data_IF_454756379753
#
_entry.id   IF_454756379753
#
_cell.length_a   1.000
_cell.length_b   1.000
_cell.length_c   1.000
_cell.angle_alpha   90.00
_cell.angle_beta   90.00
_cell.angle_gamma   90.00
#
_symmetry.space_group_name_H-M   'P 1'
#
loop_
_entity.id
_entity.type
_entity.pdbx_description
1 polymer ?
#
# COMPACT_ATOMS: atom_id res chain seq x y z
N UNK A 1 -71.74 -14.87 24.99
CA UNK A 1 -70.96 -15.04 23.51
C UNK A 1 -69.70 -16.01 24.18
N UNK A 2 -69.96 -17.51 23.02
CA UNK A 2 -68.96 -18.63 23.03
C UNK A 2 -67.44 -18.23 23.09
N UNK A 3 -66.77 -18.54 23.84
CA UNK A 3 -65.56 -19.38 23.19
C UNK A 3 -65.28 -20.84 24.05
N UNK A 4 -64.72 -21.11 23.23
CA UNK A 4 -64.53 -23.06 23.64
C UNK A 4 -63.06 -23.02 24.22
N UNK A 5 -63.02 -23.83 24.84
CA UNK A 5 -61.74 -24.18 25.56
C UNK A 5 -61.16 -25.77 24.91
N UNK A 6 -60.11 -25.89 24.41
CA UNK A 6 -59.96 -27.22 24.35
C UNK A 6 -59.06 -27.95 25.04
N UNK A 7 -59.27 -29.16 25.40
CA UNK A 7 -58.26 -29.60 26.00
C UNK A 7 -57.31 -31.01 25.43
N UNK A 8 -55.91 -30.26 25.65
CA UNK A 8 -54.75 -31.11 25.66
C UNK A 8 -54.06 -31.51 26.67
N UNK A 9 -54.22 -33.45 26.57
CA UNK A 9 -53.61 -33.66 27.80
C UNK A 9 -52.22 -34.15 27.67
N UNK A 10 -51.34 -33.68 29.09
CA UNK A 10 -50.19 -33.57 28.95
C UNK A 10 -50.00 -35.53 29.50
N UNK A 11 -48.71 -35.65 28.34
CA UNK A 11 -48.16 -37.23 28.46
C UNK A 11 -46.74 -37.01 29.10
N UNK A 12 -46.30 -37.08 30.31
CA UNK A 12 -44.80 -37.09 30.45
C UNK A 12 -44.30 -38.82 29.88
N UNK A 13 -43.13 -38.56 29.07
CA UNK A 13 -41.92 -39.37 28.49
C UNK A 13 -40.77 -39.04 28.93
N UNK A 14 -40.01 -39.94 30.30
CA UNK A 14 -38.59 -40.02 30.52
C UNK A 14 -37.95 -40.34 29.50
N UNK A 15 -37.06 -39.41 28.47
CA UNK A 15 -35.96 -40.07 27.50
C UNK A 15 -34.41 -40.13 28.41
N UNK A 16 -34.10 -41.53 28.60
CA UNK A 16 -32.52 -41.84 28.86
C UNK A 16 -31.91 -41.59 27.58
N UNK A 17 -30.79 -40.91 27.99
CA UNK A 17 -29.35 -40.55 27.23
C UNK A 17 -28.41 -41.68 26.95
N UNK A 18 -28.52 -42.46 25.74
CA UNK A 18 -28.12 -43.55 24.90
C UNK A 18 -27.08 -42.85 24.62
N UNK A 19 -26.14 -42.55 24.80
CA UNK A 19 -24.48 -42.67 24.19
C UNK A 19 -24.13 -43.22 23.11
N UNK A 20 -24.46 -42.27 21.69
CA UNK A 20 -23.91 -43.01 20.50
C UNK A 20 -22.17 -42.25 20.18
N UNK A 21 -21.67 -43.60 20.47
CA UNK A 21 -20.18 -43.79 20.08
C UNK A 21 -20.21 -43.54 18.67
N UNK A 22 -19.73 -42.60 17.82
CA UNK A 22 -19.68 -42.13 16.17
C UNK A 22 -17.78 -42.43 16.09
N UNK A 23 -17.62 -43.70 16.30
CA UNK A 23 -16.25 -44.27 15.44
C UNK A 23 -15.83 -43.06 13.88
N UNK A 24 -14.50 -42.40 14.09
CA UNK A 24 -14.70 -41.14 13.13
C UNK A 24 -14.07 -43.07 11.94
N UNK A 25 -14.41 -42.86 10.80
CA UNK A 25 -14.37 -43.06 9.76
C UNK A 25 -12.75 -42.05 9.07
N UNK A 26 -11.68 -42.88 9.00
CA UNK A 26 -10.86 -42.30 7.98
C UNK A 26 -11.39 -41.75 6.75
N UNK A 27 -11.53 -40.90 6.17
CA UNK A 27 -11.64 -40.89 4.51
C UNK A 27 -11.08 -40.47 4.31
N UNK A 28 -10.39 -41.29 2.62
CA UNK A 28 -8.87 -41.06 2.19
C UNK A 28 -9.17 -40.34 1.68
N UNK A 29 -8.13 -39.15 1.71
CA UNK A 29 -7.16 -38.11 1.55
C UNK A 29 -6.52 -38.59 0.24
N UNK A 30 -7.03 -37.71 -0.60
CA UNK A 30 -5.99 -37.68 -2.21
C UNK A 30 -5.07 -37.16 -1.98
N UNK A 31 -4.23 -37.58 -1.62
CA UNK A 31 -2.79 -36.80 -1.74
C UNK A 31 -2.21 -37.08 -2.62
N UNK A 32 -3.08 -37.68 -4.05
CA UNK A 32 -2.34 -37.60 -5.36
C UNK A 32 -2.35 -35.97 -6.51
N UNK A 33 -3.08 -34.99 -5.90
CA UNK A 33 -3.09 -33.78 -6.56
C UNK A 33 -2.40 -32.53 -5.54
N UNK A 34 -1.51 -32.69 -4.75
CA UNK A 34 -0.96 -31.82 -3.84
C UNK A 34 0.66 -31.76 -4.17
N UNK A 35 0.92 -32.92 -4.52
CA UNK A 35 2.07 -33.06 -5.63
C UNK A 35 2.87 -32.63 -6.86
N UNK A 36 1.54 -32.56 -7.85
CA UNK A 36 2.14 -32.33 -9.04
C UNK A 36 1.89 -30.89 -9.22
N UNK A 37 1.72 -30.13 -8.66
CA UNK A 37 1.60 -28.37 -8.46
C UNK A 37 3.61 -28.04 -7.57
N UNK A 38 3.76 -28.53 -6.99
CA UNK A 38 5.23 -28.48 -6.46
C UNK A 38 6.21 -28.41 -7.45
N UNK A 39 6.17 -29.58 -8.40
CA UNK A 39 7.01 -29.75 -9.63
C UNK A 39 7.23 -27.98 -10.75
N UNK A 40 6.39 -27.28 -10.39
CA UNK A 40 6.12 -26.42 -11.48
C UNK A 40 6.67 -24.61 -11.18
N UNK A 41 7.42 -24.33 -9.57
CA UNK A 41 7.56 -23.62 -9.55
C UNK A 41 9.12 -23.83 -9.28
N UNK A 42 9.87 -22.39 -9.33
CA UNK A 42 11.77 -22.58 -8.93
C UNK A 42 11.34 -22.77 -7.26
N UNK A 43 12.70 -23.02 -7.41
CA UNK A 43 12.95 -23.76 -5.93
C UNK A 43 13.17 -23.14 -4.36
N UNK A 44 13.67 -21.43 -5.27
CA UNK A 44 13.71 -20.32 -4.25
C UNK A 44 12.16 -19.35 -4.03
N UNK A 45 11.20 -19.75 -3.61
CA UNK A 45 10.04 -18.99 -3.65
C UNK A 45 10.73 -17.60 -2.36
N UNK A 46 11.61 -17.22 -2.04
CA UNK A 46 12.22 -16.50 -0.92
C UNK A 46 11.70 -16.35 -0.24
N UNK A 47 10.57 -17.36 0.31
CA UNK A 47 10.04 -17.58 2.20
C UNK A 47 8.44 -17.03 1.83
N UNK A 48 8.35 -16.69 0.53
CA UNK A 48 6.98 -16.39 0.23
C UNK A 48 5.56 -17.72 0.31
N UNK A 49 4.38 -16.97 0.95
CA UNK A 49 3.67 -17.74 0.96
C UNK A 49 2.57 -17.19 0.14
N UNK A 50 2.24 -17.85 -0.68
CA UNK A 50 1.08 -17.43 -1.97
C UNK A 50 -0.09 -18.62 -2.29
N UNK A 51 -0.90 -18.25 -2.79
CA UNK A 51 -2.11 -18.78 -3.11
C UNK A 51 -1.90 -20.06 -4.54
N UNK A 52 -2.55 -21.03 -3.84
CA UNK A 52 -2.57 -22.15 -5.04
C UNK A 52 -1.87 -21.93 -6.52
N UNK A 53 -1.50 -22.03 -7.13
CA UNK A 53 -1.00 -22.25 -8.54
C UNK A 53 -0.04 -20.75 -8.83
N UNK A 54 0.51 -19.73 -7.72
CA UNK A 54 1.31 -19.05 -7.90
C UNK A 54 2.53 -19.03 -7.58
N UNK A 55 3.62 -18.97 -8.42
CA UNK A 55 5.11 -19.22 -7.81
C UNK A 55 5.86 -17.58 -7.75
N UNK A 56 7.09 -17.96 -6.44
CA UNK A 56 7.94 -16.61 -6.96
C UNK A 56 9.18 -17.26 -7.32
N UNK A 57 9.79 -16.15 -7.47
CA UNK A 57 11.69 -16.53 -7.43
C UNK A 57 12.29 -14.83 -7.25
N UNK A 58 13.16 -15.21 -6.33
CA UNK A 58 13.90 -14.07 -6.27
C UNK A 58 14.77 -13.66 -7.56
N UNK A 59 14.52 -12.40 -7.96
CA UNK A 59 14.23 -11.39 -9.39
C UNK A 59 15.95 -10.86 -8.85
N UNK A 60 15.96 -10.48 -7.66
CA UNK A 60 17.56 -9.87 -7.51
C UNK A 60 17.52 -9.52 -5.99
N UNK A 61 18.97 -9.61 -5.77
CA UNK A 61 19.19 -8.78 -4.51
C UNK A 61 20.25 -7.94 -4.14
N UNK A 62 19.46 -6.37 -4.13
CA UNK A 62 20.02 -5.20 -4.39
C UNK A 62 20.63 -4.85 -2.69
N UNK A 63 22.31 -3.92 -3.14
CA UNK A 63 22.34 -3.29 -1.92
C UNK A 63 21.08 -2.26 -1.51
N UNK A 64 21.09 -1.79 -0.06
CA UNK A 64 20.38 -0.45 0.45
C UNK A 64 19.01 -0.75 0.23
N UNK A 65 18.20 0.45 0.43
CA UNK A 65 16.96 0.23 0.28
C UNK A 65 15.81 0.39 -0.58
N UNK A 66 15.33 -0.01 -1.04
CA UNK A 66 14.58 -0.48 -2.53
C UNK A 66 13.09 0.11 -2.25
N UNK A 67 12.97 1.35 -2.71
CA UNK A 67 11.49 1.79 -2.63
C UNK A 67 10.19 1.38 -3.64
N UNK A 68 9.90 2.23 -4.43
CA UNK A 68 8.99 2.19 -5.32
C UNK A 68 10.17 1.62 -6.93
N UNK A 69 9.20 0.68 -7.83
CA UNK A 69 10.05 -0.16 -9.04
C UNK A 69 9.08 0.11 -10.17
N UNK A 70 9.56 0.07 -11.30
CA UNK A 70 9.26 0.25 -12.48
C UNK A 70 9.42 -0.67 -13.12
N UNK A 71 8.69 -1.59 -14.31
CA UNK A 71 9.01 -2.56 -15.21
C UNK A 71 8.70 -1.92 -16.61
N UNK A 72 9.88 -1.72 -17.48
CA UNK A 72 9.48 -1.58 -18.86
C UNK A 72 9.33 -2.87 -20.19
N UNK A 73 8.86 -2.16 -20.70
CA UNK A 73 8.01 -2.91 -22.14
C UNK A 73 9.17 -4.49 -22.86
N UNK A 74 10.38 -3.83 -22.99
CA UNK A 74 11.26 -4.67 -22.99
C UNK A 74 11.95 -5.56 -21.26
N UNK A 75 11.26 -5.57 -20.37
CA UNK A 75 11.83 -6.73 -19.22
C UNK A 75 12.35 -5.87 -18.20
N UNK A 76 12.68 -4.92 -18.18
CA UNK A 76 14.14 -3.65 -17.77
C UNK A 76 13.28 -3.39 -16.18
N UNK A 77 14.04 -3.77 -14.90
CA UNK A 77 13.33 -2.94 -13.98
C UNK A 77 14.19 -2.42 -13.31
N UNK A 78 13.28 -1.37 -13.08
CA UNK A 78 13.72 -0.16 -12.44
C UNK A 78 13.40 0.33 -11.09
N UNK A 79 14.78 0.54 -9.77
CA UNK A 79 14.43 0.77 -8.54
C UNK A 79 15.04 2.12 -8.47
N UNK A 80 14.53 2.95 -7.32
CA UNK A 80 14.35 3.95 -7.09
C UNK A 80 14.47 3.55 -5.24
N UNK A 81 15.81 3.82 -4.61
CA UNK A 81 16.18 3.72 -3.28
C UNK A 81 16.73 4.90 -2.64
N UNK A 82 16.17 4.82 -1.30
CA UNK A 82 16.39 5.55 -0.04
C UNK A 82 18.09 5.26 -0.20
N UNK A 83 18.71 6.15 0.31
CA UNK A 83 20.26 5.74 0.67
C UNK A 83 20.51 6.27 2.09
N UNK A 84 19.78 4.89 3.10
CA UNK A 84 20.16 4.99 3.91
C UNK A 84 22.01 4.45 4.49
N UNK A 85 22.52 5.27 5.25
CA UNK A 85 23.83 5.03 5.45
C UNK A 85 24.79 4.74 4.41
N UNK A 86 25.63 6.01 3.53
CA UNK A 86 26.53 6.24 3.12
C UNK A 86 26.65 5.61 1.86
N UNK A 87 27.70 6.34 0.90
CA UNK A 87 27.27 6.79 -0.29
C UNK A 87 27.08 5.19 -1.40
N UNK A 88 26.10 5.24 -1.96
CA UNK A 88 26.46 4.22 -2.67
C UNK A 88 27.52 5.13 -4.32
N UNK A 89 28.29 4.45 -4.41
CA UNK A 89 29.28 5.34 -4.90
C UNK A 89 28.76 5.85 -6.60
N UNK A 90 28.09 4.75 -7.31
CA UNK A 90 27.13 4.67 -8.60
C UNK A 90 26.21 5.77 -8.50
N UNK A 91 25.01 5.62 -7.05
CA UNK A 91 24.09 6.50 -7.24
C UNK A 91 22.71 5.82 -6.61
N UNK A 92 21.63 6.26 -6.54
CA UNK A 92 20.82 5.81 -5.57
C UNK A 92 19.36 4.79 -6.54
N UNK A 93 19.60 4.78 -7.93
CA UNK A 93 19.10 4.11 -8.85
C UNK A 93 19.34 3.00 -9.61
N UNK A 94 18.28 1.54 -9.29
CA UNK A 94 19.16 0.48 -9.63
C UNK A 94 18.32 0.18 -11.11
N UNK A 95 19.14 -0.54 -11.91
CA UNK A 95 18.30 -1.00 -13.19
C UNK A 95 18.66 -2.61 -12.92
N UNK A 96 17.94 -3.59 -13.04
CA UNK A 96 18.18 -4.71 -13.09
C UNK A 96 17.32 -5.64 -14.75
N UNK A 97 18.38 -6.43 -14.96
CA UNK A 97 17.64 -7.22 -16.61
C UNK A 97 17.57 -8.61 -16.32
N UNK A 98 17.08 -9.47 -16.64
CA UNK A 98 17.20 -10.89 -16.73
C UNK A 98 16.97 -11.28 -18.58
N UNK A 99 18.66 -11.59 -19.16
CA UNK A 99 18.81 -11.65 -20.24
C UNK A 99 18.84 -13.12 -20.74
N UNK A 100 18.38 -13.90 -20.20
CA UNK A 100 18.42 -15.78 -20.16
C UNK A 100 17.20 -15.93 -20.15
N UNK A 101 16.03 -15.49 -19.83
CA UNK A 101 15.05 -15.46 -19.05
C UNK A 101 14.79 -16.80 -17.98
N UNK A 102 15.48 -17.05 -17.34
CA UNK A 102 15.50 -17.64 -16.00
C UNK A 102 14.64 -17.21 -14.87
N UNK A 103 14.16 -15.89 -15.13
CA UNK A 103 13.43 -15.33 -13.99
C UNK A 103 14.38 -14.52 -12.57
N UNK A 104 15.78 -14.69 -12.98
CA UNK A 104 16.58 -13.83 -12.11
C UNK A 104 16.92 -12.65 -13.13
N UNK A 105 17.34 -11.56 -12.31
CA UNK A 105 18.71 -10.57 -13.12
C UNK A 105 20.01 -11.58 -13.31
N UNK A 106 20.63 -11.16 -14.28
CA UNK A 106 22.55 -11.55 -13.91
C UNK A 106 22.57 -9.77 -14.44
N UNK A 107 21.95 -9.45 -14.94
CA UNK A 107 22.53 -7.71 -15.01
C UNK A 107 22.51 -6.86 -13.42
N UNK A 108 22.79 -6.18 -12.53
CA UNK A 108 22.90 -5.14 -11.59
C UNK A 108 23.33 -4.44 -11.66
N UNK A 109 22.94 -2.95 -11.86
CA UNK A 109 23.94 -1.85 -12.12
C UNK A 109 22.74 -0.96 -10.99
N UNK A 110 23.90 0.21 -10.83
CA UNK A 110 23.14 1.39 -10.35
C UNK A 110 24.17 2.34 -11.20
N UNK A 111 23.01 3.55 -11.02
CA UNK A 111 23.39 4.81 -11.89
C UNK A 111 22.41 6.09 -11.03
N UNK A 112 22.91 7.21 -11.79
CA UNK A 112 22.47 8.32 -10.93
C UNK A 112 22.82 9.02 -9.77
N UNK A 113 24.34 9.15 -9.55
CA UNK A 113 24.92 9.41 -8.75
C UNK A 113 25.11 10.61 -8.15
N UNK A 114 24.64 11.46 -8.99
CA UNK A 114 24.15 13.02 -8.90
C UNK A 114 22.59 13.18 -8.32
N UNK A 115 21.70 11.77 -8.15
CA UNK A 115 20.63 11.88 -7.06
C UNK A 115 20.47 11.52 -6.61
N UNK A 116 20.04 12.11 -5.36
CA UNK A 116 19.82 11.57 -3.76
C UNK A 116 18.65 10.81 -3.74
N UNK A 117 18.62 10.12 -4.55
CA UNK A 117 17.34 8.99 -4.03
C UNK A 117 16.20 9.06 -3.72
N UNK A 118 15.14 8.36 -3.49
CA UNK A 118 13.76 8.40 -2.81
C UNK A 118 12.62 7.29 -3.20
N UNK A 119 11.62 7.65 -2.68
CA UNK A 119 10.82 6.36 -3.14
C UNK A 119 9.58 6.70 -4.62
N UNK A 120 9.41 7.63 -5.02
CA UNK A 120 8.86 7.53 -6.41
C UNK A 120 9.48 6.92 -7.48
N UNK A 121 9.08 6.45 -8.33
CA UNK A 121 9.77 5.95 -9.77
C UNK A 121 8.15 5.73 -10.62
N UNK A 122 8.26 6.16 -11.99
CA UNK A 122 7.19 5.63 -12.99
C UNK A 122 7.47 5.41 -14.47
N UNK A 123 7.45 4.99 -15.19
CA UNK A 123 7.55 5.02 -16.72
C UNK A 123 6.57 5.34 -17.47
N UNK A 124 6.86 6.86 -18.13
CA UNK A 124 5.99 7.44 -19.00
C UNK A 124 6.50 7.79 -20.81
N UNK A 125 5.88 6.88 -21.42
CA UNK A 125 6.59 7.04 -22.27
C UNK A 125 7.89 6.81 -22.34
N UNK A 126 9.18 7.12 -23.32
CA UNK A 126 10.11 6.91 -23.52
C UNK A 126 10.97 7.47 -22.79
N UNK A 127 10.22 7.51 -21.31
CA UNK A 127 10.92 8.14 -20.11
C UNK A 127 10.95 7.93 -18.99
N UNK A 128 12.29 7.81 -17.75
CA UNK A 128 11.84 7.33 -16.49
C UNK A 128 12.00 8.14 -15.55
N UNK A 129 10.42 8.42 -15.15
CA UNK A 129 10.46 9.60 -13.96
C UNK A 129 11.07 8.69 -12.16
N UNK A 130 11.27 9.85 -11.67
CA UNK A 130 12.12 9.82 -10.41
C UNK A 130 11.76 10.61 -9.63
N UNK A 131 11.08 10.11 -8.44
CA UNK A 131 11.80 11.29 -6.94
C UNK A 131 13.08 11.40 -6.64
N UNK A 132 13.34 12.78 -6.76
CA UNK A 132 14.83 13.29 -6.27
C UNK A 132 14.81 14.56 -5.13
N UNK A 133 14.74 14.69 -4.16
CA UNK A 133 14.99 14.99 -3.03
C UNK A 133 14.16 16.81 -3.65
N UNK A 134 12.95 16.44 -3.35
CA UNK A 134 11.74 17.82 -3.26
C UNK A 134 11.89 18.22 -5.53
N UNK A 135 12.29 17.49 -5.96
CA UNK A 135 11.99 17.62 -7.62
C UNK A 135 11.35 15.85 -7.87
N UNK A 136 10.90 16.22 -8.69
CA UNK A 136 10.40 14.93 -10.06
C UNK A 136 11.49 15.00 -11.20
N UNK A 137 12.32 14.30 -11.19
CA UNK A 137 12.90 14.08 -12.24
C UNK A 137 12.76 13.10 -13.95
N UNK A 138 13.04 13.27 -14.85
CA UNK A 138 13.22 12.01 -15.50
C UNK A 138 14.75 12.31 -16.06
N UNK A 139 14.76 10.43 -16.96
CA UNK A 139 16.07 10.36 -17.83
C UNK A 139 15.47 9.69 -18.56
N UNK A 140 15.80 10.16 -20.22
CA UNK A 140 15.32 9.52 -21.45
C UNK A 140 15.56 8.08 -21.31
N UNK A 141 14.92 7.23 -22.06
CA UNK A 141 15.04 5.94 -22.02
C UNK A 141 14.80 5.31 -23.49
N UNK A 142 15.90 4.37 -23.32
CA UNK A 142 15.49 3.25 -24.84
C UNK A 142 15.60 1.93 -23.91
N UNK A 143 15.50 1.09 -25.21
CA UNK A 143 14.98 -0.08 -25.07
C UNK A 143 16.16 -1.02 -24.81
N UNK A 144 16.40 -1.61 -23.86
CA UNK A 144 17.64 -2.48 -23.90
C UNK A 144 18.72 -1.57 -22.51
N UNK A 145 18.13 -0.55 -22.41
CA UNK A 145 19.33 0.33 -21.22
C UNK A 145 19.17 0.11 -19.78
N UNK A 146 19.86 -0.30 -19.18
CA UNK A 146 19.78 -0.97 -17.86
C UNK A 146 20.19 0.13 -16.78
N UNK A 147 21.46 0.98 -17.38
CA UNK A 147 21.82 2.24 -16.64
C UNK A 147 21.46 3.42 -17.47
N UNK A 148 20.75 4.52 -16.94
CA UNK A 148 20.30 5.26 -17.89
C UNK A 148 21.47 6.34 -17.86
N UNK A 149 21.73 6.91 -19.52
CA UNK A 149 22.84 7.90 -19.28
C UNK A 149 22.55 9.47 -19.38
N UNK A 150 23.45 10.63 -19.00
CA UNK A 150 23.12 11.76 -19.47
C UNK A 150 22.93 12.22 -18.33
N UNK A 151 22.29 13.78 -18.17
CA UNK A 151 21.74 14.43 -17.07
C UNK A 151 19.98 14.64 -17.07
N UNK A 152 19.44 14.64 -16.27
CA UNK A 152 17.90 13.81 -15.85
C UNK A 152 17.46 15.83 -15.91
N UNK A 153 16.10 15.46 -16.94
CA UNK A 153 15.54 17.09 -16.72
C UNK A 153 14.44 17.25 -15.77
N UNK A 154 14.72 18.55 -14.98
CA UNK A 154 13.65 18.67 -13.79
C UNK A 154 12.06 18.91 -14.87
N UNK A 155 11.24 18.33 -14.06
CA UNK A 155 9.81 18.27 -14.31
C UNK A 155 9.38 19.59 -13.43
N UNK A 156 9.36 18.52 -11.99
CA UNK A 156 9.01 19.53 -10.64
C UNK A 156 10.12 19.54 -9.80
N UNK A 157 9.80 21.38 -9.29
CA UNK A 157 10.68 21.55 -8.17
C UNK A 157 10.49 22.49 -6.93
N UNK A 158 11.18 22.80 -6.51
CA UNK A 158 10.42 23.31 -4.61
C UNK A 158 9.86 22.67 -3.99
N UNK A 159 9.17 21.14 -4.57
CA UNK A 159 8.21 20.72 -3.25
C UNK A 159 8.64 20.36 -1.64
N UNK A 160 7.96 21.25 -0.89
CA UNK A 160 8.18 21.16 0.48
C UNK A 160 9.00 19.80 0.85
N UNK A 161 9.95 19.44 1.54
CA UNK A 161 10.52 18.85 2.09
C UNK A 161 11.35 18.42 3.62
N UNK A 162 10.50 19.71 4.42
CA UNK A 162 10.21 19.62 6.06
C UNK A 162 9.62 18.66 6.62
N UNK A 163 9.01 17.94 7.31
CA UNK A 163 7.97 17.57 8.41
C UNK A 163 8.82 16.06 8.79
N UNK A 164 7.62 15.34 8.83
CA UNK A 164 7.79 13.84 8.79
C UNK A 164 7.54 12.83 7.99
N UNK A 165 6.94 13.22 6.67
CA UNK A 165 6.75 12.50 5.44
C UNK A 165 7.44 13.52 4.42
N UNK A 166 8.49 12.73 4.07
CA UNK A 166 9.56 13.48 2.74
C UNK A 166 9.55 12.64 1.40
N UNK A 167 9.07 11.42 1.30
CA UNK A 167 8.98 10.68 0.44
C UNK A 167 7.89 11.67 -0.79
N UNK A 168 8.16 11.43 -1.92
CA UNK A 168 7.02 12.22 -3.41
C UNK A 168 7.20 11.36 -3.95
N UNK A 169 6.08 10.16 -3.90
CA UNK A 169 5.82 9.22 -4.97
C UNK A 169 4.42 9.68 -5.61
N UNK A 170 4.31 8.94 -6.75
CA UNK A 170 3.45 9.70 -7.85
C UNK A 170 3.34 8.53 -8.88
N UNK A 171 2.22 9.07 -9.37
CA UNK A 171 1.57 8.58 -10.63
C UNK A 171 1.22 9.01 -12.05
N UNK A 172 1.34 8.88 -13.06
CA UNK A 172 1.29 9.35 -14.53
C UNK A 172 0.24 8.87 -14.95
N UNK A 173 -1.04 9.37 -15.57
CA UNK A 173 -1.88 8.95 -16.47
C UNK A 173 -1.46 8.69 -17.81
N UNK A 174 -2.42 8.32 -18.96
CA UNK A 174 -2.41 8.27 -19.85
C UNK A 174 -1.96 9.60 -20.69
N UNK A 175 -3.00 10.80 -20.17
CA UNK A 175 -2.70 11.86 -21.04
C UNK A 175 -2.01 12.95 -19.78
N UNK A 176 -0.59 12.27 -19.49
CA UNK A 176 0.54 12.80 -18.73
C UNK A 176 0.12 13.66 -17.35
N UNK A 177 -1.14 14.52 -16.59
CA UNK A 177 -1.11 14.15 -15.54
C UNK A 177 -0.47 13.52 -14.59
N UNK A 178 0.37 13.86 -14.05
CA UNK A 178 1.55 13.76 -12.86
C UNK A 178 0.62 14.05 -11.56
N UNK A 179 0.65 12.69 -10.42
CA UNK A 179 -0.34 13.26 -9.59
C UNK A 179 0.83 12.54 -8.15
N UNK A 180 1.22 13.90 -7.47
CA UNK A 180 2.08 13.62 -6.44
C UNK A 180 1.99 13.74 -5.19
N UNK A 181 2.04 12.61 -4.39
CA UNK A 181 2.13 12.73 -2.54
C UNK A 181 2.78 14.04 -2.28
N UNK A 182 2.52 14.98 -1.13
CA UNK A 182 2.83 15.64 -0.35
C UNK A 182 2.57 15.28 1.17
N UNK A 183 3.21 14.02 1.53
CA UNK A 183 2.30 14.15 2.74
C UNK A 183 2.74 14.88 3.82
N UNK A 184 1.70 14.84 5.22
CA UNK A 184 1.70 15.54 6.54
C UNK A 184 3.42 16.16 6.90
N UNK A 185 3.21 17.24 7.55
CA UNK A 185 4.29 17.76 8.04
C UNK A 185 4.28 16.64 10.01
N UNK A 186 3.63 16.77 10.44
CA UNK A 186 2.80 16.19 11.72
C UNK A 186 2.26 14.81 11.93
N UNK A 187 2.27 14.37 12.53
CA UNK A 187 1.20 13.12 12.93
C UNK A 187 -0.49 13.36 12.86
N UNK A 188 -1.13 14.67 13.41
CA UNK A 188 -2.41 14.97 13.61
C UNK A 188 -2.46 16.18 13.53
N UNK A 189 -1.93 17.30 12.65
CA UNK A 189 -1.46 18.36 12.75
C UNK A 189 -1.82 19.30 14.33
N UNK A 190 -1.11 18.61 15.38
CA UNK A 190 -1.22 19.24 16.31
C UNK A 190 -0.34 20.85 17.32
N UNK A 191 -0.97 21.53 17.99
CA UNK A 191 0.31 22.62 18.32
C UNK A 191 1.32 22.24 18.75
N UNK A 192 1.59 20.66 19.73
CA UNK A 192 2.87 20.20 19.47
C UNK A 192 2.64 18.63 18.97
N UNK A 193 3.74 18.43 18.31
CA UNK A 193 3.33 16.90 17.46
C UNK A 193 3.55 15.84 18.35
N UNK A 194 2.65 14.97 18.27
CA UNK A 194 2.76 13.46 19.37
C UNK A 194 2.95 13.76 20.58
N UNK A 195 2.61 14.70 21.27
CA UNK A 195 1.85 15.38 22.73
C UNK A 195 0.91 14.50 22.96
N UNK A 196 0.61 13.96 24.59
CA UNK A 196 -0.70 14.35 25.08
C UNK A 196 -1.40 15.04 25.22
N UNK A 197 -2.95 14.74 24.61
CA UNK A 197 -3.74 15.54 25.29
C UNK A 197 -3.26 16.87 24.45
N UNK A 198 -3.00 16.99 23.45
CA UNK A 198 -1.93 18.64 22.49
C UNK A 198 -3.39 18.64 21.13
N UNK A 199 -4.46 20.19 21.75
CA UNK A 199 -5.30 20.09 20.86
C UNK A 199 -4.47 20.30 19.30
N UNK A 200 -5.30 20.52 18.30
CA UNK A 200 -5.12 20.62 16.76
C UNK A 200 -5.20 21.84 16.82
N UNK A 201 -4.45 22.41 15.35
CA UNK A 201 -4.46 23.53 15.22
C UNK A 201 -5.78 23.95 14.08
N UNK A 202 -6.25 24.57 14.12
CA UNK A 202 -7.58 25.15 13.11
C UNK A 202 -7.44 26.63 13.05
N UNK A 203 -7.96 26.50 11.71
CA UNK A 203 -7.30 25.64 10.98
C UNK A 203 -5.97 25.02 10.52
N UNK A 204 -5.95 23.99 10.17
CA UNK A 204 -5.01 23.25 9.81
C UNK A 204 -4.00 23.93 8.96
N UNK A 205 -2.82 24.71 9.24
CA UNK A 205 -1.81 25.32 8.42
C UNK A 205 -1.50 24.22 7.14
N UNK A 206 -1.20 22.97 7.80
CA UNK A 206 -0.29 22.36 7.01
C UNK A 206 -1.05 22.06 5.60
N UNK A 207 -2.79 21.97 5.54
CA UNK A 207 -3.19 22.02 4.27
C UNK A 207 -2.90 22.59 3.11
N UNK A 208 -2.58 23.49 3.11
CA UNK A 208 -2.04 24.29 2.69
C UNK A 208 -0.91 23.87 1.22
N UNK A 209 0.49 23.23 2.10
CA UNK A 209 1.06 22.63 1.14
C UNK A 209 1.19 21.29 1.15
N UNK A 210 0.70 20.59 2.29
CA UNK A 210 1.02 19.15 2.61
C UNK A 210 -0.33 18.06 3.08
N UNK A 211 -0.27 17.05 2.90
CA UNK A 211 -1.07 16.21 3.37
C UNK A 211 -2.50 16.15 2.29
N UNK A 212 -2.07 15.86 0.63
CA UNK A 212 -3.03 15.83 -0.35
C UNK A 212 -2.17 15.27 -1.21
N UNK A 213 -2.41 15.38 -2.49
CA UNK A 213 -2.16 15.55 -3.53
C UNK A 213 -1.97 16.81 -4.68
N UNK A 214 -0.88 16.64 -5.62
CA UNK A 214 -0.69 17.99 -6.35
C UNK A 214 -0.82 17.19 -7.88
N UNK A 215 -1.18 17.94 -9.26
CA UNK A 215 -1.14 17.30 -10.71
C UNK A 215 -0.55 18.48 -11.22
N UNK A 216 0.27 17.93 -11.85
CA UNK A 216 1.15 18.67 -12.68
C UNK A 216 1.08 17.94 -14.16
N UNK A 217 1.98 18.65 -14.92
CA UNK A 217 1.86 17.76 -16.26
C UNK A 217 3.31 17.41 -16.48
N UNK A 218 3.64 15.64 -16.71
CA UNK A 218 4.76 15.15 -16.83
C UNK A 218 5.20 15.44 -18.11
N UNK A 219 4.62 16.16 -19.17
CA UNK A 219 5.40 16.80 -20.23
C UNK A 219 6.23 17.86 -20.16
N UNK A 220 5.85 18.98 -19.12
CA UNK A 220 6.53 20.38 -19.13
C UNK A 220 8.00 20.19 -17.89
N UNK A 221 8.50 20.59 -18.57
CA UNK A 221 9.85 20.53 -17.36
C UNK A 221 9.94 21.91 -16.63
N UNK A 222 10.40 22.48 -16.04
CA UNK A 222 10.91 23.27 -14.50
C UNK A 222 9.37 24.03 -14.27
N UNK A 223 8.42 23.36 -14.26
CA UNK A 223 7.42 23.68 -13.09
C UNK A 223 7.88 23.70 -11.37
N UNK A 224 7.40 24.81 -10.91
CA UNK A 224 7.30 25.07 -9.74
C UNK A 224 6.66 24.80 -8.71
N UNK A 225 6.60 23.97 -7.29
CA UNK A 225 5.66 23.70 -6.38
C UNK A 225 4.77 25.08 -6.59
N UNK A 226 3.68 25.04 -6.20
CA UNK A 226 2.28 25.96 -5.46
C UNK A 226 0.97 25.22 -5.40
N UNK A 227 0.57 26.21 -3.99
CA UNK A 227 -0.49 25.28 -3.76
C UNK A 227 -1.61 25.54 -4.46
N UNK A 228 -1.77 26.15 -5.64
CA UNK A 228 -3.03 26.39 -6.15
C UNK A 228 -2.91 24.71 -7.26
N UNK A 229 -1.89 24.01 -7.04
CA UNK A 229 -1.69 22.96 -7.95
C UNK A 229 -2.36 22.11 -7.58
N UNK A 230 -3.21 21.89 -6.25
CA UNK A 230 -3.59 21.13 -5.28
C UNK A 230 -4.99 20.33 -6.07
N UNK A 231 -5.03 18.90 -6.63
CA UNK A 231 -5.60 18.31 -6.76
C UNK A 231 -6.44 17.72 -5.75
N UNK A 232 -6.16 17.17 -4.31
CA UNK A 232 -7.18 16.99 -3.54
C UNK A 232 -6.14 17.12 -2.01
N UNK A 233 -6.71 16.97 -0.94
CA UNK A 233 -6.77 17.57 0.34
C UNK A 233 -6.82 16.64 1.36
N UNK A 234 -6.32 16.32 2.46
CA UNK A 234 -6.89 15.75 3.66
C UNK A 234 -6.57 13.97 3.74
N UNK A 235 -5.50 14.17 2.66
CA UNK A 235 -4.79 12.89 3.06
C UNK A 235 -2.99 12.65 3.49
N UNK A 236 -3.41 12.09 5.23
CA UNK A 236 -2.10 12.15 5.64
C UNK A 236 -0.58 11.61 4.87
N UNK A 237 -0.74 10.89 4.29
CA UNK A 237 0.39 10.73 3.68
C UNK A 237 0.06 9.35 2.59
N UNK A 238 -0.24 9.44 1.31
CA UNK A 238 -0.53 8.63 0.12
C UNK A 238 0.99 8.18 -0.75
N UNK A 239 1.65 6.75 0.29
CA UNK A 239 2.57 6.54 -0.42
C UNK A 239 1.72 5.59 -1.27
N UNK A 240 1.26 5.09 -1.59
CA UNK A 240 0.74 4.44 -3.07
C UNK A 240 -0.05 5.50 -3.62
N UNK A 241 -0.06 5.23 -4.79
CA UNK A 241 -0.87 5.72 -5.87
C UNK A 241 -0.54 5.18 -7.55
N UNK A 242 -1.88 5.15 -8.31
CA UNK A 242 -1.68 4.48 -9.02
C UNK A 242 -3.02 4.48 -9.99
N UNK A 243 -3.34 4.86 -11.32
CA UNK A 243 -4.24 4.77 -12.34
C UNK A 243 -4.73 3.59 -13.08
N UNK A 244 -6.49 3.66 -13.02
CA UNK A 244 -6.54 2.66 -13.83
C UNK A 244 -7.00 2.58 -15.19
N UNK A 245 -7.48 1.90 -15.91
CA UNK A 245 -7.48 1.77 -17.31
C UNK A 245 -8.41 2.87 -17.45
N UNK A 246 -9.46 3.10 -16.99
CA UNK A 246 -10.25 4.20 -16.60
C UNK A 246 -9.98 5.85 -16.45
N UNK A 247 -8.75 5.91 -16.46
CA UNK A 247 -8.29 7.32 -15.86
C UNK A 247 -8.94 7.31 -14.39
N UNK A 248 -9.10 6.38 -13.33
CA UNK A 248 -9.60 6.66 -11.91
C UNK A 248 -8.00 6.68 -11.29
N UNK A 249 -7.76 7.59 -10.83
CA UNK A 249 -6.96 7.35 -9.81
C UNK A 249 -7.51 7.11 -8.26
N UNK A 250 -6.36 6.04 -8.23
CA UNK A 250 -6.70 5.51 -6.43
C UNK A 250 -4.99 5.92 -5.92
N UNK A 251 -5.67 5.95 -4.71
CA UNK A 251 -4.31 6.25 -3.00
C UNK A 251 -4.97 5.53 -2.15
N UNK A 252 -3.94 5.51 -1.49
CA UNK A 252 -3.37 4.77 -0.23
C UNK A 252 -3.58 5.76 0.78
N UNK A 253 -3.80 5.63 2.06
CA UNK A 253 -3.53 6.47 3.10
C UNK A 253 -2.71 6.06 4.17
N UNK A 254 -2.00 6.84 4.59
CA UNK A 254 -1.36 5.65 5.94
C UNK A 254 -2.42 6.70 7.47
N UNK A 255 -3.21 5.88 8.25
CA UNK A 255 -3.72 6.10 9.49
C UNK A 255 -2.94 7.28 10.06
N UNK A 256 -3.20 7.92 11.26
CA UNK A 256 -2.57 8.79 12.16
C UNK A 256 -2.20 7.77 13.46
N UNK A 257 -1.01 8.14 14.33
CA UNK A 257 0.00 7.11 14.82
C UNK A 257 -0.94 7.37 16.40
N UNK A 258 -0.49 6.39 17.26
CA UNK A 258 -1.31 7.37 18.60
C UNK A 258 -1.86 7.46 19.34
N UNK A 259 -3.50 6.98 18.73
CA UNK A 259 -4.47 7.31 19.67
C UNK A 259 -4.60 7.29 20.90
N UNK A 260 -4.40 6.13 21.26
CA UNK A 260 -4.13 5.39 22.55
C UNK A 260 -3.26 6.43 23.31
N UNK A 261 -2.16 6.33 23.24
CA UNK A 261 -0.44 7.20 23.49
C UNK A 261 -1.07 8.63 24.16
N UNK A 262 -1.85 8.95 22.72
CA UNK A 262 -1.86 10.65 23.16
C UNK A 262 -3.40 10.75 23.60
N UNK A 263 -4.18 10.01 23.71
CA UNK A 263 -5.52 10.11 24.21
C UNK A 263 -6.05 8.86 25.07
N UNK A 264 -5.81 8.53 26.04
CA UNK A 264 -5.44 7.74 27.04
C UNK A 264 -7.11 7.51 27.54
N UNK A 265 -7.51 8.52 27.86
CA UNK A 265 -9.11 8.87 28.57
C UNK A 265 -10.13 8.52 27.10
N UNK A 266 -9.94 8.52 26.11
CA UNK A 266 -11.24 8.47 24.98
C UNK A 266 -10.76 6.57 24.29
N UNK A 267 -9.82 6.18 24.60
CA UNK A 267 -9.40 5.18 23.89
C UNK A 267 -9.06 3.87 24.72
N UNK A 268 -8.49 3.23 24.60
CA UNK A 268 -8.04 1.49 25.29
C UNK A 268 -6.37 1.56 24.95
N UNK A 269 -6.04 0.40 24.99
CA UNK A 269 -4.68 0.02 24.13
C UNK A 269 -5.15 -0.92 23.02
N UNK A 270 -5.98 -1.74 23.07
CA UNK A 270 -6.34 -2.28 21.92
C UNK A 270 -6.96 -1.63 20.76
N UNK A 271 -7.54 -0.59 20.86
CA UNK A 271 -8.12 0.68 20.39
C UNK A 271 -6.67 1.91 19.54
N UNK A 272 -5.84 1.60 20.31
CA UNK A 272 -4.60 2.41 20.02
C UNK A 272 -4.00 1.44 18.79
N UNK A 273 -4.02 -0.09 18.60
CA UNK A 273 -3.46 -0.73 18.18
C UNK A 273 -4.60 -1.16 16.54
N UNK A 274 -5.55 -0.46 17.02
CA UNK A 274 -6.77 -1.19 15.91
C UNK A 274 -7.37 -0.39 14.62
N UNK A 275 -7.21 0.56 15.57
CA UNK A 275 -7.26 2.18 14.98
C UNK A 275 -6.59 3.23 14.68
N UNK A 276 -6.33 4.25 13.35
CA UNK A 276 -7.63 4.27 12.51
C UNK A 276 -6.80 3.40 11.68
N UNK A 277 -8.35 3.02 10.89
CA UNK A 277 -7.95 2.12 9.80
C UNK A 277 -6.83 3.09 8.77
N UNK A 278 -6.17 1.62 7.94
CA UNK A 278 -5.93 2.53 6.65
C UNK A 278 -6.57 2.02 5.67
N UNK A 279 -6.33 3.22 4.31
CA UNK A 279 -7.30 3.38 3.25
C UNK A 279 -6.70 3.26 2.10
N UNK A 280 -8.08 2.78 1.61
CA UNK A 280 -7.92 3.04 -0.05
C UNK A 280 -8.79 3.41 -0.66
N UNK A 281 -8.37 4.80 -1.03
CA UNK A 281 -9.55 6.45 -1.54
C UNK A 281 -9.76 6.20 -3.45
N UNK A 282 -10.30 6.61 -3.57
CA UNK A 282 -10.60 7.17 -4.94
C UNK A 282 -10.76 8.37 -5.40
N UNK A 283 -9.86 9.11 -5.96
CA UNK A 283 -9.67 10.70 -6.20
C UNK A 283 -10.76 11.05 -6.92
N UNK A 284 -11.19 12.33 -6.09
CA UNK A 284 -11.96 13.24 -7.60
C UNK A 284 -11.66 14.64 -7.00
N UNK A 285 -11.68 15.42 -8.00
CA UNK A 285 -10.44 16.92 -8.31
C UNK A 285 -11.52 17.55 -7.31
N UNK A 286 -10.76 18.27 -6.15
CA UNK A 286 -11.20 19.04 -5.16
C UNK A 286 -11.58 18.31 -3.79
N UNK A 287 -11.11 16.93 -3.84
CA UNK A 287 -11.95 16.35 -2.96
C UNK A 287 -11.38 16.37 -1.63
N UNK A 288 -12.15 15.94 -0.13
CA UNK A 288 -11.58 15.81 1.08
C UNK A 288 -11.36 14.87 1.50
N UNK A 289 -10.69 14.09 1.96
CA UNK A 289 -10.77 12.79 2.86
C UNK A 289 -10.52 12.92 4.25
N UNK A 290 -10.16 14.14 4.53
CA UNK A 290 -10.96 14.29 6.44
C UNK A 290 -9.60 14.33 6.88
N UNK A 291 -8.58 14.17 6.90
CA UNK A 291 -7.33 14.75 7.74
C UNK A 291 -7.02 15.96 7.94
N UNK A 292 -6.31 16.34 8.97
CA UNK A 292 -6.56 15.89 9.65
C UNK A 292 -7.78 16.06 10.97
N UNK A 293 -8.59 16.27 10.70
CA UNK A 293 -9.96 16.35 11.36
C UNK A 293 -10.67 14.91 11.39
N UNK A 294 -10.15 14.05 10.89
CA UNK A 294 -11.09 13.04 10.97
C UNK A 294 -10.58 11.86 10.76
N UNK A 295 -10.67 10.89 11.18
CA UNK A 295 -10.34 9.42 10.73
C UNK A 295 -10.73 8.34 10.34
N UNK A 296 -10.46 7.58 9.90
CA UNK A 296 -12.04 6.20 9.73
C UNK A 296 -11.61 5.24 10.82
N UNK A 297 -12.57 5.04 11.20
CA UNK A 297 -12.97 3.83 12.07
C UNK A 297 -12.81 2.71 11.24
N UNK A 298 -12.59 1.91 11.53
CA UNK A 298 -12.85 0.37 10.11
C UNK A 298 -13.67 -0.62 11.11
N UNK A 299 -14.05 -0.34 12.39
CA UNK A 299 -14.88 -1.55 13.47
C UNK A 299 -16.34 -0.95 13.18
N UNK A 300 -16.70 0.93 12.52
CA UNK A 300 -17.72 1.26 12.73
C UNK A 300 -17.84 1.96 11.47
N UNK A 301 -17.04 1.59 10.37
CA UNK A 301 -17.68 1.59 8.85
C UNK A 301 -17.23 3.41 8.46
N UNK A 302 -16.59 4.22 9.49
CA UNK A 302 -17.57 5.61 9.44
C UNK A 302 -16.08 6.51 9.28
N UNK A 303 -15.95 8.00 8.82
CA UNK A 303 -15.08 8.76 9.09
C UNK A 303 -15.77 9.50 10.58
N UNK A 304 -14.89 9.78 11.38
CA UNK A 304 -15.22 10.21 12.58
C UNK A 304 -14.59 11.31 13.12
N UNK A 305 -14.96 12.62 14.21
CA UNK A 305 -13.76 13.47 14.14
C UNK A 305 -12.88 13.29 14.95
N UNK A 306 -11.49 13.87 15.26
CA UNK A 306 -10.50 13.66 15.38
C UNK A 306 -10.54 14.40 16.86
N UNK A 307 -9.71 12.89 17.61
CA UNK A 307 -9.47 13.83 19.28
C UNK A 307 -9.43 15.24 19.21
N UNK A 308 -7.87 15.56 18.70
CA UNK A 308 -7.27 17.14 18.61
C UNK A 308 -8.30 17.76 17.98
N UNK A 309 -9.75 17.65 17.58
CA UNK A 309 -10.23 18.48 16.88
C UNK A 309 -11.97 18.34 17.79
N UNK A 310 -11.91 18.15 18.94
CA UNK A 310 -12.96 17.82 20.34
C UNK A 310 -14.08 16.28 19.66
N UNK A 311 -13.42 15.76 18.84
CA UNK A 311 -13.85 14.33 19.03
C UNK A 311 -13.68 13.39 20.21
N UNK A 312 -14.90 12.51 20.37
CA UNK A 312 -15.27 11.91 22.05
C UNK A 312 -15.00 10.25 21.64
N UNK A 313 -13.99 9.71 20.95
CA UNK A 313 -13.19 8.26 20.97
C UNK A 313 -14.09 7.83 19.59
N UNK A 314 -14.56 8.47 18.94
CA UNK A 314 -15.47 7.75 17.42
C UNK A 314 -16.85 7.80 17.52
N UNK A 315 -17.15 8.68 18.13
CA UNK A 315 -19.31 8.86 18.28
C UNK A 315 -19.55 10.42 17.42
N UNK A 316 -18.84 11.29 17.79
CA UNK A 316 -18.79 12.68 16.95
C UNK A 316 -18.77 12.50 15.67
N UNK A 317 -19.34 12.96 15.09
CA UNK A 317 -19.15 13.04 13.43
C UNK A 317 -18.51 14.36 12.83
N UNK A 318 -19.39 15.57 13.58
CA UNK A 318 -18.68 16.70 12.92
C UNK A 318 -18.76 16.98 11.39
N UNK A 319 -17.51 17.61 11.30
CA UNK A 319 -17.41 17.91 9.75
C UNK A 319 -16.97 16.56 8.89
N UNK A 320 -16.60 15.48 9.67
CA UNK A 320 -16.69 14.13 8.75
C UNK A 320 -17.58 13.74 8.17
N UNK A 321 -19.20 14.53 8.30
CA UNK A 321 -19.92 13.78 7.63
C UNK A 321 -19.93 14.83 5.80
N UNK A 322 -19.03 15.34 5.80
CA UNK A 322 -18.68 15.99 4.33
C UNK A 322 -18.02 15.64 3.96
N UNK A 323 -16.96 14.55 4.11
CA UNK A 323 -15.12 14.01 3.58
C UNK A 323 -15.66 13.14 2.86
N UNK A 324 -14.99 13.13 2.08
CA UNK A 324 -14.79 11.74 1.38
C UNK A 324 -14.64 10.21 1.91
N UNK A 325 -15.09 9.20 2.17
CA UNK A 325 -14.68 7.93 2.57
C UNK A 325 -14.06 7.14 2.24
N UNK A 326 -13.18 6.28 2.36
CA UNK A 326 -12.52 5.26 1.37
C UNK A 326 -13.52 4.45 0.92
N UNK A 327 -12.71 4.04 -0.46
CA UNK A 327 -13.48 2.49 -0.95
C UNK A 327 -13.21 1.29 0.00
N UNK A 328 -11.90 1.39 0.04
CA UNK A 328 -11.88 0.02 0.85
C UNK A 328 -10.65 0.61 2.34
N UNK A 329 -10.98 -0.62 2.98
CA UNK A 329 -10.35 -0.22 4.45
C UNK A 329 -9.71 -1.00 4.99
N UNK A 330 -8.55 -1.22 5.68
CA UNK A 330 -7.46 -2.08 6.13
C UNK A 330 -7.11 -1.95 7.43
N UNK A 331 -6.77 -3.01 8.54
CA UNK A 331 -6.52 -3.39 9.56
C UNK A 331 -5.14 -1.97 9.76
N UNK A 332 -5.42 -1.12 11.03
CA UNK A 332 -4.75 0.14 11.09
C UNK A 332 -2.99 -0.30 11.21
N UNK A 333 -2.11 0.40 10.93
CA UNK A 333 -0.83 0.72 11.31
C UNK A 333 -0.13 -0.68 9.76
N UNK A 334 -0.80 -1.30 9.35
CA UNK A 334 -0.57 -1.82 8.29
C UNK A 334 0.84 -1.34 7.12
N UNK A 335 0.43 0.34 7.19
CA UNK A 335 1.37 0.81 6.62
C UNK A 335 1.87 0.79 4.90
N UNK A 336 0.41 1.07 4.35
CA UNK A 336 0.58 1.00 2.31
C UNK A 336 1.41 1.71 1.91
N UNK A 337 2.19 1.03 1.38
CA UNK A 337 3.48 1.06 0.90
C UNK A 337 3.78 2.05 -0.91
N UNK A 338 2.84 0.54 -1.74
CA UNK A 338 2.71 1.02 -2.84
C UNK A 338 1.19 0.20 -3.24
N UNK A 339 0.82 0.64 -4.19
CA UNK A 339 -0.17 0.79 -5.10
C UNK A 339 -0.47 -0.01 -6.52
N UNK A 340 -0.87 -0.99 -6.84
CA UNK A 340 -0.97 -1.48 -8.44
C UNK A 340 -1.69 -2.06 -8.93
N UNK A 341 -2.72 -1.16 -9.76
CA UNK A 341 -3.68 -2.04 -10.35
C UNK A 341 -3.55 -2.94 -11.41
N UNK A 342 -3.95 -3.90 -11.08
CA UNK A 342 -3.06 -5.03 -11.98
C UNK A 342 -4.12 -5.51 -13.64
N UNK A 343 -3.04 -4.74 -14.08
CA UNK A 343 -3.76 -4.98 -15.80
C UNK A 343 -3.35 -6.07 -16.50
N UNK A 344 -2.11 -6.91 -16.14
CA UNK A 344 -1.42 -8.16 -16.51
C UNK A 344 -2.87 -8.85 -17.17
N UNK A 345 -2.27 -10.04 -17.90
CA UNK A 345 -3.72 -10.86 -18.16
C UNK A 345 -2.84 -12.58 -17.61
N UNK A 346 -1.85 -12.54 -17.56
CA UNK A 346 -1.14 -13.86 -16.62
C UNK A 346 -1.65 -14.30 -15.32
N UNK A 347 -2.45 -13.53 -14.60
CA UNK A 347 -2.93 -13.68 -13.32
C UNK A 347 -4.33 -14.22 -14.04
N UNK A 348 -5.34 -14.97 -12.87
CA UNK A 348 -6.55 -15.35 -12.96
C UNK A 348 -7.66 -13.88 -13.24
N UNK A 349 -8.56 -14.52 -14.51
CA UNK A 349 -9.55 -13.22 -14.56
C UNK A 349 -9.73 -12.84 -13.18
N UNK A 350 -10.02 -13.17 -12.03
CA UNK A 350 -10.33 -12.69 -10.56
C UNK A 350 -9.28 -11.17 -10.14
N UNK A 351 -8.02 -11.38 -10.91
CA UNK A 351 -7.13 -10.20 -10.41
C UNK A 351 -7.48 -9.10 -11.08
N UNK A 352 -8.22 -9.27 -12.60
CA UNK A 352 -7.78 -7.99 -13.28
C UNK A 352 -8.50 -6.98 -13.24
N UNK A 353 -7.92 -5.65 -13.14
CA UNK A 353 -8.72 -4.51 -12.46
C UNK A 353 -9.02 -4.30 -11.09
N UNK A 354 -8.39 -5.24 -10.28
CA UNK A 354 -8.24 -4.94 -8.65
C UNK A 354 -6.22 -4.77 -8.36
N UNK A 355 -6.67 -3.83 -6.85
CA UNK A 355 -5.34 -3.54 -6.79
C UNK A 355 -4.51 -4.69 -6.07
N UNK A 356 -3.28 -4.53 -6.21
CA UNK A 356 -2.46 -4.94 -5.11
C UNK A 356 -1.45 -4.06 -4.16
N UNK A 357 -1.80 -3.81 -3.34
CA UNK A 357 -1.38 -3.13 -2.16
C UNK A 357 -0.12 -3.87 -1.75
N UNK A 358 1.26 -2.67 -1.13
CA UNK A 358 1.82 -3.65 -0.45
C UNK A 358 2.27 -2.99 0.69
N UNK A 359 1.74 -3.81 2.13
CA UNK A 359 1.73 -3.84 3.41
C UNK A 359 3.40 -3.48 3.75
N UNK A 360 3.97 -2.62 4.10
CA UNK A 360 5.35 -2.64 5.15
C UNK A 360 5.03 -3.26 6.59
N UNK A 361 4.10 -3.00 7.09
CA UNK A 361 4.03 -3.65 8.47
C UNK A 361 4.65 -2.53 9.34
N UNK A 362 3.51 -2.71 10.72
CA UNK A 362 3.61 -2.08 11.76
C UNK A 362 4.67 -1.42 12.39
N UNK A 363 5.32 -0.15 12.60
CA UNK A 363 6.06 0.19 13.88
C UNK A 363 4.73 0.43 15.22
N UNK A 364 3.85 1.41 14.85
CA UNK A 364 2.69 1.64 15.81
C UNK A 364 1.30 0.73 16.32
N UNK A 365 2.02 -0.50 16.77
CA UNK A 365 1.00 -1.40 17.22
C UNK A 365 1.35 -1.61 18.56
N UNK A 366 1.75 -0.84 19.05
CA UNK A 366 2.79 -0.26 20.53
C UNK A 366 2.24 -1.21 21.63
N UNK A 367 1.26 -1.89 21.67
CA UNK A 367 0.54 -2.34 23.32
C UNK A 367 -0.56 -4.04 22.18
N UNK A 368 0.03 -4.07 20.82
CA UNK A 368 -0.31 -5.31 20.32
C UNK A 368 0.39 -5.74 19.27
N UNK A 369 0.07 -7.32 18.69
CA UNK A 369 1.32 -7.97 17.69
C UNK A 369 1.20 -6.87 16.70
N UNK A 370 2.83 -6.94 16.19
CA UNK A 370 3.11 -5.89 14.88
C UNK A 370 2.09 -6.83 13.45
N UNK A 371 1.88 -6.66 12.77
CA UNK A 371 1.29 -7.09 11.79
C UNK A 371 1.10 -6.27 10.18
N UNK A 372 0.46 -6.21 9.71
CA UNK A 372 0.57 -6.26 7.72
C UNK A 372 2.39 -6.50 7.32
N UNK A 373 3.33 -6.57 6.60
CA UNK A 373 4.29 -7.53 5.85
C UNK A 373 3.75 -8.46 4.99
N UNK A 374 3.09 -7.95 4.59
CA UNK A 374 2.28 -8.66 3.17
C UNK A 374 2.00 -7.68 1.92
N UNK A 375 1.39 -8.26 1.10
CA UNK A 375 1.02 -8.06 -0.40
C UNK A 375 -0.14 -8.51 -0.19
N UNK A 376 -1.43 -7.56 -0.01
CA UNK A 376 -2.86 -7.84 0.03
C UNK A 376 -3.29 -7.32 -1.71
N UNK A 377 -4.61 -8.35 -2.25
CA UNK A 377 -5.30 -8.21 -3.58
C UNK A 377 -6.87 -7.75 -3.17
N UNK A 378 -7.18 -6.29 -3.16
CA UNK A 378 -8.46 -5.93 -3.18
C UNK A 378 -9.10 -5.81 -4.62
N UNK A 379 -10.40 -7.02 -5.02
CA UNK A 379 -10.94 -6.93 -5.90
C UNK A 379 -11.43 -5.20 -5.94
N UNK A 380 -12.04 -4.95 -7.02
CA UNK A 380 -12.41 -3.29 -7.59
C UNK A 380 -13.34 -3.74 -8.94
N UNK A 381 -14.20 -3.19 -8.99
CA UNK A 381 -15.00 -2.81 -9.72
C UNK A 381 -15.93 -1.17 -9.91
N UNK A 382 -16.00 -0.68 -11.22
CA UNK A 382 -16.17 0.79 -11.44
C UNK A 382 -16.23 1.77 -9.95
N UNK A 383 -14.84 1.42 -9.78
CA UNK A 383 -14.84 2.65 -8.52
C UNK A 383 -14.99 2.22 -7.10
N UNK A 384 -14.77 0.91 -7.33
CA UNK A 384 -15.37 0.49 -5.89
C UNK A 384 -14.82 -0.88 -5.21
N UNK A 385 -14.36 -1.24 -3.98
CA UNK A 385 -14.24 -2.31 -3.73
C UNK A 385 -15.12 -3.44 -3.90
N UNK A 386 -15.07 -4.76 -4.57
CA UNK A 386 -16.28 -5.63 -4.83
C UNK A 386 -15.41 -7.12 -3.43
N UNK A 387 -16.50 -7.04 -2.67
CA UNK A 387 -15.94 -8.06 -1.15
C UNK A 387 -15.03 -7.40 -0.70
N UNK A 388 -14.24 -8.32 0.71
CA UNK A 388 -13.24 -8.04 1.32
C UNK A 388 -11.83 -8.40 0.60
N UNK A 389 -11.21 -7.76 0.40
CA UNK A 389 -9.57 -8.17 0.64
C UNK A 389 -9.08 -9.79 0.59
N UNK A 390 -7.94 -10.05 0.44
CA UNK A 390 -7.12 -11.11 0.77
C UNK A 390 -5.98 -10.95 0.69
N UNK A 391 -4.96 -11.61 1.70
CA UNK A 391 -3.93 -11.21 1.87
C UNK A 391 -3.13 -12.09 0.79
N UNK A 392 -2.61 -11.91 -0.30
CA UNK A 392 -2.16 -12.32 -1.62
C UNK A 392 -0.47 -13.40 -2.00
N UNK A 393 0.43 -12.40 -0.72
CA UNK A 393 1.87 -12.70 -0.43
C UNK A 393 2.11 -12.52 1.09
N UNK A 394 2.52 -13.45 1.10
CA UNK A 394 2.75 -13.16 2.73
C UNK A 394 4.25 -14.52 3.06
N UNK A 395 4.63 -14.64 4.24
CA UNK A 395 5.59 -15.05 4.67
C UNK A 395 7.07 -13.73 4.77
N UNK A 396 6.92 -12.87 4.59
CA UNK A 396 7.88 -11.55 4.77
C UNK A 396 8.88 -11.46 5.80
N UNK A 397 7.75 -11.82 7.36
CA UNK A 397 8.04 -11.54 8.55
C UNK A 397 8.02 -13.47 8.78
N UNK A 398 9.19 -14.15 9.29
CA UNK A 398 9.11 -14.72 10.28
C UNK A 398 8.98 -14.68 11.51
N UNK A 399 8.04 -15.49 12.78
CA UNK A 399 7.78 -15.03 14.02
C UNK A 399 7.51 -13.78 14.66
N UNK A 400 7.92 -13.79 16.01
CA UNK A 400 7.60 -12.49 17.13
C UNK A 400 9.14 -11.75 16.66
N UNK A 401 10.00 -12.11 16.86
CA UNK A 401 11.17 -11.35 16.75
C UNK A 401 11.80 -11.35 15.44
N UNK A 402 11.97 -10.28 14.43
CA UNK A 402 12.98 -10.04 13.13
C UNK A 402 12.13 -9.25 12.42
N UNK A 403 12.46 -8.67 11.82
CA UNK A 403 11.58 -8.11 10.08
C UNK A 403 12.76 -7.94 9.20
N UNK A 404 12.61 -9.73 8.48
CA UNK A 404 13.47 -9.85 7.47
C UNK A 404 13.16 -9.06 6.09
N UNK A 405 11.69 -9.04 6.01
CA UNK A 405 11.37 -8.18 4.52
C UNK A 405 10.30 -7.40 5.11
N UNK A 406 9.88 -5.85 4.47
CA UNK A 406 9.48 -5.06 4.62
C UNK A 406 8.67 -4.72 3.05
N UNK A 407 7.65 -5.55 2.71
CA UNK A 407 7.21 -4.91 0.86
C UNK A 407 7.11 -3.29 1.23
N UNK A 408 7.72 -2.43 -0.11
CA UNK A 408 7.77 -1.20 -0.09
C UNK A 408 7.09 -1.20 -1.75
N UNK A 409 7.60 -1.76 -2.21
CA UNK A 409 7.24 -1.24 -4.23
C UNK A 409 6.96 -2.39 -4.92
N UNK A 410 5.60 -2.11 -5.91
CA UNK A 410 4.97 -3.13 -6.57
C UNK A 410 5.38 -2.81 -8.17
N UNK A 411 5.41 -3.64 -8.89
CA UNK A 411 5.21 -3.05 -10.14
C UNK A 411 4.67 -4.40 -10.99
N UNK A 412 4.21 -4.10 -12.28
CA UNK A 412 3.44 -5.36 -13.25
C UNK A 412 4.51 -5.34 -14.23
N UNK A 413 5.15 -6.43 -14.73
CA UNK A 413 5.63 -7.12 -15.30
C UNK A 413 5.04 -6.63 -17.06
N UNK A 414 5.85 -6.78 -18.21
CA UNK A 414 5.20 -6.74 -19.83
C UNK A 414 4.41 -7.58 -19.72
N UNK A 415 5.25 -9.23 -18.81
CA UNK A 415 4.14 -10.53 -18.96
C UNK A 415 3.00 -10.66 -18.05
N UNK A 416 2.40 -9.76 -17.26
CA UNK A 416 1.62 -9.69 -16.19
C UNK A 416 2.17 -10.35 -14.97
N UNK A 417 3.26 -10.77 -15.11
CA UNK A 417 3.94 -10.75 -13.80
C UNK A 417 3.91 -9.48 -12.72
N UNK A 418 4.07 -10.03 -11.33
CA UNK A 418 4.06 -8.92 -10.27
C UNK A 418 5.41 -9.11 -9.46
N UNK A 419 6.13 -7.73 -9.97
CA UNK A 419 7.34 -7.70 -8.86
C UNK A 419 6.85 -7.04 -7.52
N UNK A 420 7.44 -7.41 -6.79
CA UNK A 420 7.42 -6.97 -5.15
C UNK A 420 9.09 -6.74 -4.32
N UNK A 421 9.46 -5.28 -4.18
CA UNK A 421 10.61 -4.94 -3.66
C UNK A 421 10.50 -4.77 -2.20
N UNK A 422 11.67 -4.76 -1.36
CA UNK A 422 11.68 -4.57 0.21
C UNK A 422 12.95 -3.96 0.67
N UNK A 423 12.52 -3.07 1.24
CA UNK A 423 13.29 -1.88 1.99
C UNK A 423 14.38 -2.78 3.22
N UNK A 424 14.24 -3.58 3.89
CA UNK A 424 15.43 -3.96 5.16
C UNK A 424 16.15 -5.53 4.14
N UNK A 425 16.36 -5.80 3.47
CA UNK A 425 17.01 -6.83 2.92
C UNK A 425 17.37 -6.56 1.98
N UNK A 426 16.74 -6.01 0.89
CA UNK A 426 16.70 -5.22 -0.31
C UNK A 426 16.37 -6.36 -1.56
N UNK A 427 15.82 -7.29 -1.14
CA UNK A 427 15.21 -8.41 -2.05
C UNK A 427 14.08 -7.87 -3.26
N UNK A 428 14.09 -8.24 -4.65
CA UNK A 428 13.18 -8.20 -5.63
C UNK A 428 12.06 -9.43 -5.47
N UNK A 429 11.40 -9.67 -5.48
CA UNK A 429 10.48 -10.97 -5.63
C UNK A 429 10.14 -10.84 -7.18
N UNK A 430 9.81 -11.93 -7.73
CA UNK A 430 9.05 -12.03 -9.82
C UNK A 430 7.88 -12.90 -9.44
N UNK A 431 6.84 -12.43 -9.08
CA UNK A 431 5.40 -13.46 -9.13
C UNK A 431 4.85 -13.85 -10.13
N UNK A 432 4.83 -14.83 -10.60
CA UNK A 432 4.45 -16.00 -11.85
C UNK A 432 2.95 -16.72 -11.32
N UNK A 433 1.60 -16.37 -12.55
CA UNK A 433 1.00 -17.73 -12.25
C UNK A 433 1.38 -18.87 -12.83
N UNK A 434 1.28 -20.33 -12.69
CA UNK A 434 1.42 -21.86 -13.53
C UNK A 434 0.72 -22.41 -13.42
N UNK A 435 -0.92 -22.42 -12.73
CA UNK A 435 -1.98 -23.12 -12.99
C UNK A 435 -2.00 -24.08 -11.92
#
# INVERSE_FOLDING_TARGET
MAKKFVIGVALAAAFSFATISIAAGEDPRPEGKAAANAALCPADNGGLILPRGFCATVFADVEGAPRHIAVAADGTVYLNAAIRHSKAADGPVVGLKDTDGDGRADIVVRFGGDVPGGTGIFLYKDWLYLESRGRIIRYPRKDGEVALQGQPETIVKDLPMDGNHTARPFAIDTEGNLFIDLGSATNSCQQNDRTKESPGLDPCEELKTRAGIWRYDANKTDQVFSENERFVTGIRNAIGIDVDSSGRVYATQHGRDQLYENWPKLYNSAQGSDLPAEELVLLRDGGDYGWPYCYFDGAQGKLVLAPEYGGDGGKAIGQCADKLPPVAAFPAHWGPNDLKIYKGTQFPDAYRGGAFIAFHGSWNRSFGPQAGYNVVFQPLADGKAVGGYMIFADGFRSGKDGVEHRPTGLAIGPDGSLYVADDAAGRVWRITYRG
#
